data_IF_341088193474
#
_entry.id   IF_341088193474
#
_cell.length_a   1.000
_cell.length_b   1.000
_cell.length_c   1.000
_cell.angle_alpha   90.00
_cell.angle_beta   90.00
_cell.angle_gamma   90.00
#
_symmetry.space_group_name_H-M   'P 1'
#
loop_
_entity.id
_entity.type
_entity.pdbx_description
1 polymer ?
#
# COMPACT_ATOMS: atom_id res chain seq x y z
N UNK A 1 -4.25 12.19 -11.70
CA UNK A 1 -3.22 13.07 -11.47
C UNK A 1 -2.08 12.45 -12.37
N UNK A 2 -1.43 13.60 -13.07
CA UNK A 2 0.06 13.32 -14.11
C UNK A 2 1.06 12.70 -13.32
N UNK A 3 1.63 12.24 -13.97
CA UNK A 3 2.98 11.39 -13.86
C UNK A 3 4.27 12.46 -13.09
N UNK A 4 4.20 12.44 -12.19
CA UNK A 4 5.33 13.65 -11.49
C UNK A 4 6.68 13.64 -11.82
N UNK A 5 7.50 13.98 -12.25
CA UNK A 5 8.99 13.44 -12.70
C UNK A 5 9.84 14.24 -11.76
N UNK A 6 11.09 13.70 -11.58
CA UNK A 6 12.09 13.97 -10.86
C UNK A 6 13.21 13.94 -10.76
N UNK A 7 13.98 14.59 -11.45
CA UNK A 7 15.48 14.86 -11.91
C UNK A 7 16.54 15.67 -11.10
N UNK A 8 16.27 15.71 -9.51
CA UNK A 8 17.11 16.38 -8.81
C UNK A 8 16.64 16.25 -7.49
N UNK A 9 17.07 16.43 -6.77
CA UNK A 9 16.51 16.62 -5.06
C UNK A 9 15.53 18.05 -4.80
N UNK A 10 15.75 18.70 -5.48
CA UNK A 10 15.17 19.86 -5.57
C UNK A 10 13.29 19.68 -5.95
N UNK A 11 13.36 19.21 -6.99
CA UNK A 11 12.16 18.61 -7.72
C UNK A 11 11.68 17.53 -6.74
N UNK A 12 12.18 16.80 -5.76
CA UNK A 12 11.46 16.00 -5.22
C UNK A 12 11.08 17.00 -3.73
N UNK A 13 11.98 17.69 -3.48
CA UNK A 13 11.54 18.97 -2.42
C UNK A 13 10.36 19.95 -2.82
N UNK A 14 9.92 19.96 -3.99
CA UNK A 14 9.31 20.74 -4.54
C UNK A 14 8.16 19.97 -4.29
N UNK A 15 8.36 18.16 -4.10
CA UNK A 15 6.51 17.95 -4.07
C UNK A 15 6.28 17.87 -2.20
N UNK A 16 7.22 18.51 -1.74
CA UNK A 16 6.53 18.31 -0.15
C UNK A 16 5.44 18.67 0.37
N UNK A 17 4.60 17.81 0.87
CA UNK A 17 3.61 18.23 1.39
C UNK A 17 2.20 17.60 0.06
N UNK A 18 2.37 17.81 -1.16
CA UNK A 18 1.50 17.92 -2.33
C UNK A 18 1.45 15.95 -2.06
N UNK A 19 -0.16 16.27 -2.94
CA UNK A 19 -0.23 14.61 -3.12
C UNK A 19 -0.13 14.77 -4.17
N UNK A 20 0.04 13.29 -4.57
CA UNK A 20 1.22 12.88 -5.59
C UNK A 20 0.60 11.51 -6.83
N UNK A 21 -0.67 11.82 -6.13
CA UNK A 21 -1.23 10.41 -6.99
C UNK A 21 -2.62 9.61 -6.24
N UNK A 22 -3.46 9.13 -6.90
CA UNK A 22 -4.83 8.28 -6.76
C UNK A 22 -4.55 7.03 -7.33
N UNK A 23 -4.05 5.74 -6.78
CA UNK A 23 -4.35 4.95 -7.68
C UNK A 23 -5.57 3.99 -8.21
N UNK A 24 -5.53 3.35 -9.33
CA UNK A 24 -6.84 2.37 -9.78
C UNK A 24 -6.98 1.40 -8.38
N UNK A 25 -8.72 1.28 -8.76
CA UNK A 25 -8.99 -0.09 -7.60
C UNK A 25 -8.49 -1.43 -7.58
N UNK A 26 -8.27 -2.16 -7.27
CA UNK A 26 -7.55 -3.50 -7.08
C UNK A 26 -8.61 -3.92 -6.25
N UNK A 27 -9.03 -5.53 -6.54
CA UNK A 27 -9.60 -6.17 -5.84
C UNK A 27 -8.70 -7.68 -4.90
N UNK A 28 -9.08 -7.69 -3.80
CA UNK A 28 -8.78 -8.77 -2.72
C UNK A 28 -8.96 -9.82 -2.41
N UNK A 29 -9.05 -10.90 -3.55
CA UNK A 29 -9.88 -11.75 -3.20
C UNK A 29 -8.85 -12.71 -2.71
N UNK A 30 -9.82 -14.10 -2.47
CA UNK A 30 -9.14 -15.32 -2.11
C UNK A 30 -7.91 -15.69 -2.10
N UNK A 31 -7.42 -15.56 -3.13
CA UNK A 31 -6.59 -16.60 -4.15
C UNK A 31 -5.26 -15.64 -3.99
N UNK A 32 -5.84 -14.26 -3.72
CA UNK A 32 -4.47 -13.25 -3.51
C UNK A 32 -3.70 -13.45 -1.99
N UNK A 33 -5.20 -13.65 -1.28
CA UNK A 33 -4.80 -13.90 0.13
C UNK A 33 -4.24 -15.08 0.46
N UNK A 34 -4.72 -16.25 -0.38
CA UNK A 34 -3.89 -17.47 0.24
C UNK A 34 -2.54 -17.16 -0.46
N UNK A 35 -1.95 -16.97 -1.31
CA UNK A 35 -1.14 -16.63 -1.90
C UNK A 35 -0.05 -15.79 -0.94
N UNK A 36 -0.32 -14.84 -0.27
CA UNK A 36 0.52 -14.17 0.71
C UNK A 36 0.61 -14.91 2.33
N UNK A 37 -0.46 -15.79 2.71
CA UNK A 37 -0.43 -17.07 3.69
C UNK A 37 0.52 -17.66 3.27
N UNK A 38 1.01 -18.14 2.28
CA UNK A 38 1.52 -19.09 1.75
C UNK A 38 3.25 -18.56 1.72
N UNK A 39 3.17 -17.47 1.28
CA UNK A 39 4.53 -16.68 1.14
C UNK A 39 5.24 -16.37 2.11
N UNK A 40 4.25 -16.10 3.23
CA UNK A 40 5.16 -15.66 4.51
C UNK A 40 4.87 -16.39 5.99
N UNK A 41 3.60 -17.64 5.44
CA UNK A 41 3.60 -18.56 6.84
C UNK A 41 2.44 -17.94 7.65
N UNK A 42 1.75 -16.99 7.26
CA UNK A 42 0.59 -16.60 8.46
C UNK A 42 -0.60 -17.26 8.10
N UNK A 43 -0.82 -18.18 8.01
CA UNK A 43 -2.43 -18.79 7.89
C UNK A 43 -2.88 -19.14 9.30
N UNK A 44 -3.37 -17.47 9.59
CA UNK A 44 -4.12 -17.94 10.50
C UNK A 44 -6.04 -17.97 10.16
N UNK A 45 -7.12 -18.34 10.77
CA UNK A 45 -8.31 -19.11 9.92
C UNK A 45 -9.04 -17.85 9.68
N UNK A 46 -8.46 -16.92 10.40
CA UNK A 46 -9.26 -15.54 9.66
C UNK A 46 -9.53 -14.77 8.09
N UNK A 47 -8.37 -14.93 7.76
CA UNK A 47 -7.69 -15.24 6.32
C UNK A 47 -7.74 -16.27 5.34
N UNK A 48 -7.44 -17.65 6.27
CA UNK A 48 -7.50 -18.39 5.04
C UNK A 48 -8.59 -19.37 4.84
N UNK A 49 -9.67 -19.93 6.29
CA UNK A 49 -10.41 -20.93 6.36
C UNK A 49 -11.73 -20.43 5.95
N UNK A 50 -12.35 -20.51 4.59
CA UNK A 50 -13.89 -19.94 4.48
C UNK A 50 -14.46 -20.17 4.97
N UNK A 51 -14.66 -21.45 5.25
CA UNK A 51 -15.75 -22.08 6.20
C UNK A 51 -15.81 -21.86 7.35
N UNK A 52 -15.07 -21.87 7.64
CA UNK A 52 -15.27 -21.18 9.45
C UNK A 52 -15.28 -19.98 9.86
N UNK A 53 -14.97 -18.77 8.63
CA UNK A 53 -14.98 -17.47 8.68
C UNK A 53 -17.02 -17.29 8.30
N UNK A 54 -17.24 -18.33 7.63
CA UNK A 54 -18.77 -18.10 6.73
C UNK A 54 -19.42 -18.43 8.73
N UNK A 55 -19.22 -18.82 9.84
CA UNK A 55 -19.56 -18.95 10.52
C UNK A 55 -19.50 -18.20 11.76
N UNK A 56 -17.56 -17.58 11.75
CA UNK A 56 -17.73 -17.29 13.30
C UNK A 56 -17.17 -15.71 12.99
N UNK A 57 -16.95 -15.23 11.54
CA UNK A 57 -16.81 -13.75 11.38
C UNK A 57 -17.74 -12.95 10.82
N UNK A 58 -18.00 -11.85 11.80
CA UNK A 58 -19.26 -10.67 11.34
C UNK A 58 -20.29 -10.93 10.02
N UNK A 59 -19.12 -10.72 8.80
CA UNK A 59 -19.83 -10.83 8.32
C UNK A 59 -20.24 -11.70 6.93
N UNK A 60 -19.66 -13.05 7.51
CA UNK A 60 -19.23 -14.21 7.21
C UNK A 60 -18.27 -14.80 5.96
N UNK A 61 -17.49 -13.80 6.13
CA UNK A 61 -16.24 -13.54 5.17
C UNK A 61 -15.08 -13.60 5.64
N UNK A 62 -13.93 -14.04 5.29
CA UNK A 62 -12.25 -14.07 5.33
C UNK A 62 -12.35 -12.33 5.48
N UNK A 63 -10.86 -12.09 6.13
CA UNK A 63 -9.89 -10.72 5.78
C UNK A 63 -8.67 -11.14 5.52
N UNK A 64 -8.52 -10.02 4.27
CA UNK A 64 -6.82 -9.75 4.15
C UNK A 64 -6.02 -9.62 5.38
N UNK A 65 -4.96 -9.92 5.59
CA UNK A 65 -3.52 -9.52 5.96
C UNK A 65 -3.80 -8.01 6.29
N UNK A 66 -3.35 -7.42 6.81
CA UNK A 66 -2.85 -5.91 7.37
C UNK A 66 -1.58 -5.80 6.30
N UNK A 67 -0.85 -6.75 6.87
CA UNK A 67 0.63 -6.49 6.02
C UNK A 67 0.28 -7.35 4.66
N UNK A 68 -0.89 -8.13 4.26
CA UNK A 68 -1.28 -8.07 2.94
C UNK A 68 -1.13 -6.44 1.65
N UNK A 69 -1.87 -6.06 2.88
CA UNK A 69 -2.54 -4.25 2.16
C UNK A 69 -1.10 -3.87 2.02
N UNK A 70 -0.69 -3.71 2.94
CA UNK A 70 1.25 -2.69 3.20
C UNK A 70 2.07 -3.48 2.39
N UNK A 71 2.09 -4.57 1.84
CA UNK A 71 2.83 -4.91 0.40
C UNK A 71 2.34 -4.08 -0.46
N UNK A 72 1.16 -3.77 -0.62
CA UNK A 72 0.46 -3.83 -2.08
C UNK A 72 0.74 -2.67 -2.72
N UNK A 73 0.93 -1.65 -1.46
CA UNK A 73 1.79 -0.04 -1.93
C UNK A 73 2.94 -0.04 -2.79
N UNK A 74 3.67 -0.28 -2.62
CA UNK A 74 4.73 -0.30 -4.14
C UNK A 74 4.08 -0.20 -5.30
N UNK A 75 3.48 -1.56 -5.60
CA UNK A 75 2.28 -1.55 -6.66
C UNK A 75 1.24 -0.97 -7.75
N UNK A 76 0.63 -0.31 -6.25
CA UNK A 76 -0.43 0.30 -6.00
C UNK A 76 0.14 1.88 -6.82
N UNK A 77 1.29 2.26 -5.82
CA UNK A 77 1.60 3.52 -5.92
C UNK A 77 3.17 4.34 -7.31
N UNK A 78 3.15 2.87 -7.90
CA UNK A 78 4.55 2.78 -8.75
C UNK A 78 4.86 3.84 -10.25
N UNK A 79 3.52 4.18 -10.42
CA UNK A 79 3.19 5.33 -11.44
C UNK A 79 3.03 6.70 -11.12
N UNK A 80 3.38 6.54 -9.38
CA UNK A 80 3.17 8.45 -9.16
C UNK A 80 3.86 9.18 -9.88
N UNK A 81 5.33 8.83 -9.24
CA UNK A 81 6.73 9.35 -9.91
C UNK A 81 7.76 8.86 -10.20
N UNK A 82 7.94 9.38 -11.02
CA UNK A 82 9.08 8.86 -12.02
C UNK A 82 10.79 9.68 -11.34
N UNK A 83 11.43 8.98 -10.49
CA UNK A 83 12.71 9.27 -10.76
C UNK A 83 13.82 9.05 -12.01
N UNK A 84 14.47 9.97 -12.19
CA UNK A 84 15.46 9.99 -13.48
C UNK A 84 16.78 9.24 -13.03
N UNK A 85 17.48 8.22 -13.96
CA UNK A 85 18.12 8.12 -13.74
C UNK A 85 18.53 6.83 -12.53
N UNK A 86 17.30 6.53 -11.78
CA UNK A 86 17.19 5.69 -10.38
C UNK A 86 18.10 4.56 -11.07
N UNK A 87 19.17 4.32 -10.26
CA UNK A 87 19.65 2.49 -10.41
C UNK A 87 18.70 1.43 -9.74
N UNK A 88 18.11 2.07 -8.90
CA UNK A 88 17.21 1.16 -7.81
C UNK A 88 16.51 1.95 -6.53
N UNK A 89 14.76 1.44 -5.89
CA UNK A 89 14.46 1.50 -4.80
C UNK A 89 14.32 0.93 -3.99
N UNK A 90 14.68 0.88 -2.53
CA UNK A 90 14.74 0.15 -1.61
C UNK A 90 14.29 0.52 -0.26
N UNK A 91 13.19 -0.09 0.05
CA UNK A 91 12.43 0.08 0.96
C UNK A 91 13.55 0.48 2.68
N UNK A 92 13.45 1.31 2.96
CA UNK A 92 14.18 1.97 4.06
C UNK A 92 13.38 1.75 5.19
N UNK A 93 12.03 1.93 5.48
CA UNK A 93 12.07 2.04 6.66
C UNK A 93 10.48 2.32 6.85
N UNK A 94 9.53 2.23 7.92
CA UNK A 94 8.34 2.96 7.79
C UNK A 94 8.26 3.70 9.06
N UNK A 95 7.74 4.67 9.39
CA UNK A 95 7.53 5.21 10.80
C UNK A 95 6.09 5.34 11.45
N UNK A 96 5.50 5.18 10.80
CA UNK A 96 3.96 4.51 11.39
C UNK A 96 3.12 3.78 10.83
N UNK A 97 2.91 2.75 10.88
CA UNK A 97 1.56 1.96 10.31
C UNK A 97 -0.04 1.62 11.56
N UNK A 98 -0.47 1.95 10.73
CA UNK A 98 -2.02 1.61 11.39
C UNK A 98 -3.12 0.87 10.07
N UNK A 99 -3.77 -0.11 11.23
CA UNK A 99 -4.56 -1.15 10.37
C UNK A 99 -6.07 -0.55 10.92
N UNK A 100 -6.38 0.81 10.06
CA UNK A 100 -7.82 1.09 10.87
C UNK A 100 -8.94 0.42 10.88
N UNK A 101 -9.03 -1.10 10.14
CA UNK A 101 -10.34 -1.41 9.49
C UNK A 101 -9.86 -3.02 9.07
N UNK A 102 -10.38 -3.88 9.02
CA UNK A 102 -10.52 -5.01 7.88
C UNK A 102 -10.81 -4.69 6.86
N UNK A 103 -9.83 -5.40 6.03
CA UNK A 103 -10.17 -5.14 4.80
C UNK A 103 -10.99 -6.54 4.17
N UNK A 104 -12.44 -7.05 3.99
CA UNK A 104 -12.81 -8.62 3.56
C UNK A 104 -12.55 -8.83 2.35
N UNK A 105 -12.24 -10.00 2.36
CA UNK A 105 -12.31 -10.71 1.02
C UNK A 105 -13.17 -9.99 -0.15
N UNK A 106 -12.57 -9.92 -0.95
CA UNK A 106 -13.31 -9.16 -2.26
C UNK A 106 -13.93 -7.67 -2.41
N UNK A 107 -13.24 -6.99 -1.32
CA UNK A 107 -12.88 -5.63 -1.60
C UNK A 107 -12.42 -4.97 -2.38
N UNK A 108 -12.42 -3.62 -3.04
CA UNK A 108 -11.29 -3.24 -3.60
C UNK A 108 -10.96 -2.15 -2.67
N UNK A 109 -9.91 -1.73 -3.40
CA UNK A 109 -8.34 -1.33 -2.71
C UNK A 109 -7.60 -0.47 -3.63
N UNK A 110 -7.65 1.19 -3.24
CA UNK A 110 -6.43 2.17 -3.63
C UNK A 110 -6.10 2.60 -2.70
N UNK A 111 -4.91 3.33 -3.51
CA UNK A 111 -3.95 3.74 -2.93
C UNK A 111 -3.82 5.42 -3.17
N UNK A 112 -3.67 6.47 -1.91
CA UNK A 112 -3.76 7.46 -2.30
C UNK A 112 -2.31 7.84 -1.35
N UNK A 113 -1.02 8.72 -2.32
CA UNK A 113 0.23 9.17 -1.50
C UNK A 113 0.39 10.95 -1.55
N UNK A 114 1.10 10.85 -0.59
CA UNK A 114 1.55 12.61 -0.15
C UNK A 114 2.83 12.36 -0.13
N UNK A 115 3.52 12.88 -0.75
CA UNK A 115 4.95 13.20 -0.30
C UNK A 115 4.94 14.21 1.17
N UNK A 116 5.86 13.58 2.14
CA UNK A 116 6.08 14.22 3.26
C UNK A 116 7.08 14.94 3.36
N UNK A 117 8.30 14.61 3.06
CA UNK A 117 9.32 14.87 3.01
C UNK A 117 10.88 14.18 2.20
N UNK A 118 11.53 15.09 1.46
CA UNK A 118 12.67 14.77 0.49
C UNK A 118 14.09 15.18 1.57
N UNK A 119 15.09 14.29 1.26
CA UNK A 119 16.33 14.73 1.65
C UNK A 119 17.71 13.85 1.11
N UNK A 120 18.63 14.39 0.70
CA UNK A 120 19.60 13.50 0.93
C UNK A 120 20.49 12.70 1.89
N UNK A 121 20.63 11.36 1.99
CA UNK A 121 21.20 10.61 2.73
C UNK A 121 22.40 9.68 2.12
N UNK A 122 23.81 9.79 2.89
CA UNK A 122 24.66 8.97 2.18
C UNK A 122 24.82 8.66 0.67
N UNK A 123 24.49 10.07 0.16
CA UNK A 123 24.27 9.90 -1.32
C UNK A 123 23.15 9.31 -1.97
N UNK A 124 22.17 9.60 -0.82
CA UNK A 124 21.24 8.45 -2.11
C UNK A 124 19.91 9.93 -1.64
N UNK A 125 18.79 9.44 -2.17
CA UNK A 125 17.76 10.66 -2.14
C UNK A 125 16.78 9.79 -1.07
N UNK A 126 16.47 10.48 -0.18
CA UNK A 126 15.18 9.81 0.71
C UNK A 126 14.04 10.13 0.85
N UNK A 127 13.03 9.79 0.70
CA UNK A 127 11.82 9.77 0.01
C UNK A 127 10.68 9.31 1.32
N UNK A 128 9.98 10.36 1.73
CA UNK A 128 9.09 9.70 2.95
C UNK A 128 7.65 10.40 2.43
N UNK A 129 6.85 9.26 2.19
CA UNK A 129 5.46 9.89 1.96
C UNK A 129 4.50 8.87 3.05
N UNK A 130 3.55 9.67 2.99
CA UNK A 130 1.76 9.28 3.64
C UNK A 130 1.37 8.36 2.55
N UNK A 131 0.90 7.00 2.83
CA UNK A 131 0.34 6.46 2.16
C UNK A 131 -1.16 5.99 2.88
N UNK A 132 -2.37 6.44 1.92
CA UNK A 132 -3.39 5.79 2.40
C UNK A 132 -4.15 4.78 1.84
N UNK A 133 -4.60 3.52 2.57
CA UNK A 133 -5.14 2.32 1.53
C UNK A 133 -6.94 2.70 2.06
N UNK A 134 -7.58 2.84 0.74
CA UNK A 134 -8.97 3.33 0.60
C UNK A 134 -9.76 1.80 0.82
N UNK A 135 -10.45 1.98 1.81
CA UNK A 135 -11.39 0.24 0.72
C UNK A 135 -12.86 0.92 -0.08
N UNK A 136 -13.20 0.81 -1.18
CA UNK A 136 -14.90 1.11 -1.60
C UNK A 136 -15.74 1.16 -0.83
N UNK A 137 -16.44 2.39 -1.14
CA UNK A 137 -17.59 2.40 0.21
C UNK A 137 -17.27 2.54 1.69
N UNK A 138 -16.18 2.39 2.44
CA UNK A 138 -15.77 3.19 3.71
C UNK A 138 -14.85 4.34 3.29
N UNK A 139 -15.26 4.83 4.94
CA UNK A 139 -14.60 5.83 5.00
C UNK A 139 -12.72 5.76 5.12
N UNK A 140 -12.49 4.61 5.57
CA UNK A 140 -11.16 4.68 6.38
C UNK A 140 -10.59 3.58 5.36
#
# INVERSE_FOLDING_TARGET
MDLRIIESIEDAKALEGEEVGLSDWVVIDQHRIDQFAEATGDYQWIHVDTERAAREMPNGRTISHGYLTLSLIPALTGNFVEIVNLARAINFGLNKVRFYAPVPVGSKLRARAKVLQARRRAGALLLTSETRLEVEGERK
#
